data_IF_190143716190
#
_entry.id   IF_190143716190
#
_cell.length_a   1.000
_cell.length_b   1.000
_cell.length_c   1.000
_cell.angle_alpha   90.00
_cell.angle_beta   90.00
_cell.angle_gamma   90.00
#
_symmetry.space_group_name_H-M   'P 1'
#
loop_
_entity.id
_entity.type
_entity.pdbx_description
1 polymer ?
#
# COMPACT_ATOMS: atom_id res chain seq x y z
N UNK A 1 18.62 -28.98 -10.27
CA UNK A 1 18.59 -27.55 -10.46
C UNK A 1 17.75 -26.60 -10.42
N UNK A 2 16.54 -26.41 -9.84
CA UNK A 2 15.11 -25.96 -10.55
C UNK A 2 15.58 -24.70 -9.55
N UNK A 3 15.60 -23.73 -10.39
CA UNK A 3 15.12 -22.19 -10.62
C UNK A 3 13.83 -22.31 -9.73
N UNK A 4 13.99 -21.89 -8.26
CA UNK A 4 12.47 -21.19 -7.74
C UNK A 4 12.69 -20.35 -7.20
N UNK A 5 13.73 -19.51 -7.60
CA UNK A 5 13.64 -18.73 -7.20
C UNK A 5 12.78 -16.96 -7.60
N UNK A 6 11.95 -17.38 -8.60
CA UNK A 6 11.30 -16.11 -9.32
C UNK A 6 9.64 -16.05 -8.42
N UNK A 7 9.54 -17.09 -7.98
CA UNK A 7 7.78 -17.57 -7.97
C UNK A 7 7.70 -16.69 -6.10
N UNK A 8 8.97 -17.29 -5.43
CA UNK A 8 8.88 -17.23 -4.18
C UNK A 8 9.20 -15.68 -3.78
N UNK A 9 9.49 -14.94 -4.60
CA UNK A 9 10.00 -13.57 -4.33
C UNK A 9 8.70 -12.49 -4.05
N UNK A 10 7.36 -13.24 -4.80
CA UNK A 10 6.33 -12.44 -4.77
C UNK A 10 5.39 -13.32 -3.70
N UNK A 11 5.79 -13.95 -3.05
CA UNK A 11 5.25 -14.60 -2.04
C UNK A 11 5.55 -14.25 -0.81
N UNK A 12 6.84 -13.57 -0.50
CA UNK A 12 7.44 -13.68 0.86
C UNK A 12 7.48 -11.56 0.88
N UNK A 13 7.42 -11.45 -0.02
CA UNK A 13 8.05 -9.59 -0.10
C UNK A 13 6.47 -9.34 0.24
N UNK A 14 6.66 -8.05 0.94
CA UNK A 14 5.58 -7.39 1.94
C UNK A 14 5.04 -6.54 0.88
N UNK A 15 3.33 -6.51 0.70
CA UNK A 15 2.92 -6.10 -0.28
C UNK A 15 2.20 -4.38 0.48
N UNK A 16 1.97 -3.38 -0.35
CA UNK A 16 0.86 -2.59 -0.14
C UNK A 16 -0.39 -3.27 -1.26
N UNK A 17 -1.59 -3.23 -0.68
CA UNK A 17 -2.64 -3.32 -1.40
C UNK A 17 -3.81 -2.58 -1.73
N UNK A 18 -4.03 -2.09 -2.81
CA UNK A 18 -4.97 -0.80 -2.63
C UNK A 18 -6.12 -1.43 -4.15
N UNK A 19 -7.47 -1.28 -2.92
CA UNK A 19 -8.91 -1.30 -3.48
C UNK A 19 -9.53 -0.40 -3.55
N UNK A 20 -10.15 0.35 -4.81
CA UNK A 20 -11.26 1.10 -4.92
C UNK A 20 -12.67 0.65 -5.66
N UNK A 21 -13.23 0.46 -4.56
CA UNK A 21 -14.57 -0.16 -4.89
C UNK A 21 -16.07 1.57 -4.76
N UNK A 22 -15.50 2.10 -4.69
CA UNK A 22 -15.89 3.62 -5.68
C UNK A 22 -15.77 3.52 -6.79
N UNK A 23 -17.12 4.10 -7.36
CA UNK A 23 -17.34 4.54 -8.74
C UNK A 23 -16.80 5.88 -9.65
N UNK A 24 -15.66 6.29 -8.51
CA UNK A 24 -14.77 7.33 -8.15
C UNK A 24 -13.30 6.83 -8.83
N UNK A 25 -12.69 7.39 -9.45
CA UNK A 25 -11.17 7.72 -9.48
C UNK A 25 -10.28 8.95 -8.72
N UNK A 26 -9.29 8.45 -8.23
CA UNK A 26 -8.43 9.33 -7.56
C UNK A 26 -7.42 9.31 -8.39
N UNK A 27 -6.47 11.00 -8.25
CA UNK A 27 -5.55 10.87 -9.02
C UNK A 27 -3.97 10.10 -8.29
N UNK A 28 -3.83 10.06 -7.12
CA UNK A 28 -3.03 9.20 -6.71
C UNK A 28 -3.28 8.70 -5.28
N UNK A 29 -2.54 7.49 -4.21
CA UNK A 29 -2.64 7.50 -3.00
C UNK A 29 -0.94 7.19 -3.31
N UNK A 30 -0.63 8.10 -1.69
CA UNK A 30 0.80 8.07 -1.56
C UNK A 30 0.57 7.22 -0.58
N UNK A 31 1.71 6.32 -0.28
CA UNK A 31 2.62 6.03 1.35
C UNK A 31 3.53 6.48 1.26
N UNK A 32 4.11 6.95 2.52
CA UNK A 32 5.52 6.93 3.00
C UNK A 32 6.06 5.92 4.34
N UNK A 33 7.02 5.05 3.63
CA UNK A 33 7.25 4.13 4.62
C UNK A 33 8.10 4.66 5.12
N UNK A 34 9.06 3.91 6.45
CA UNK A 34 10.37 4.72 7.28
C UNK A 34 11.41 4.70 5.90
N UNK A 35 11.87 3.66 5.35
CA UNK A 35 12.84 3.82 3.96
C UNK A 35 12.74 4.63 2.56
N UNK A 36 11.12 4.28 2.28
CA UNK A 36 10.51 4.47 1.24
C UNK A 36 9.32 5.15 1.01
N UNK A 37 8.77 5.32 -0.63
CA UNK A 37 7.62 5.60 -0.71
C UNK A 37 6.86 5.29 -1.80
N UNK A 38 6.24 5.12 -1.72
CA UNK A 38 4.94 4.04 -2.45
C UNK A 38 3.77 4.60 -3.09
N UNK A 39 3.62 4.98 -4.64
CA UNK A 39 2.94 5.80 -5.13
C UNK A 39 2.25 4.84 -5.88
N UNK A 40 0.57 4.91 -5.85
CA UNK A 40 -0.42 4.13 -7.00
C UNK A 40 -0.85 5.48 -7.56
N UNK A 41 -0.57 5.41 -8.73
CA UNK A 41 -1.58 6.19 -9.69
C UNK A 41 -1.61 6.20 -11.34
N UNK A 42 -2.76 6.23 -11.74
CA UNK A 42 -4.00 6.71 -11.29
C UNK A 42 -4.86 5.48 -10.33
N UNK A 43 -5.40 5.84 -9.58
CA UNK A 43 -6.24 4.92 -9.21
C UNK A 43 -8.06 5.02 -9.75
N UNK A 44 -8.37 4.46 -10.99
CA UNK A 44 -9.38 3.89 -11.62
C UNK A 44 -10.48 3.72 -10.78
N UNK A 45 -11.63 3.64 -11.05
CA UNK A 45 -12.56 3.54 -10.38
C UNK A 45 -13.08 1.56 -10.21
N UNK A 46 -13.49 1.15 -9.52
CA UNK A 46 -13.83 -0.24 -9.06
C UNK A 46 -12.48 -1.10 -9.46
N UNK A 47 -10.98 -0.97 -9.12
CA UNK A 47 -9.81 -1.02 -9.47
C UNK A 47 -8.83 -1.74 -8.60
N UNK A 48 -8.07 -2.66 -8.70
CA UNK A 48 -7.53 -3.41 -8.10
C UNK A 48 -6.19 -2.94 -7.93
N UNK A 49 -5.04 -2.83 -7.44
CA UNK A 49 -3.25 -2.40 -7.48
C UNK A 49 -2.92 -3.18 -6.31
N UNK A 50 -1.93 -3.77 -6.74
CA UNK A 50 -0.45 -4.13 -5.92
C UNK A 50 0.93 -3.56 -5.99
N UNK A 51 1.68 -3.25 -5.15
CA UNK A 51 2.96 -2.66 -5.21
C UNK A 51 3.82 -4.04 -4.11
N UNK A 52 5.03 -4.60 -4.23
CA UNK A 52 5.41 -5.15 -3.46
C UNK A 52 6.94 -4.27 -2.92
N UNK A 53 7.18 -4.37 -1.91
CA UNK A 53 8.22 -3.65 -1.12
C UNK A 53 9.46 -4.36 -0.58
N UNK A 54 10.33 -3.84 -0.34
CA UNK A 54 11.81 -4.63 0.55
C UNK A 54 11.51 -4.25 1.93
N UNK A 55 11.24 -5.51 2.76
CA UNK A 55 11.27 -5.27 4.11
C UNK A 55 11.64 -3.99 4.69
N UNK A 56 11.15 -3.35 5.66
CA UNK A 56 11.16 -2.05 6.37
C UNK A 56 11.44 -2.66 7.84
N UNK A 57 11.88 -1.31 8.17
CA UNK A 57 12.29 -1.31 9.70
C UNK A 57 11.86 -2.44 10.89
N UNK A 58 12.02 -3.10 12.35
CA UNK A 58 10.91 -3.55 12.33
C UNK A 58 10.22 -2.90 13.40
N UNK A 59 10.29 -1.64 13.26
CA UNK A 59 8.80 -0.64 14.13
C UNK A 59 8.84 0.67 13.34
N UNK A 60 7.92 1.00 13.03
CA UNK A 60 7.68 2.07 11.86
C UNK A 60 6.31 2.99 12.03
N UNK A 61 6.50 3.98 11.36
CA UNK A 61 5.04 4.52 11.19
C UNK A 61 4.94 4.74 9.37
N UNK A 62 3.96 4.04 9.02
CA UNK A 62 3.29 4.40 7.66
C UNK A 62 2.32 5.38 7.36
N UNK A 63 2.72 6.46 6.92
CA UNK A 63 1.65 7.55 6.37
C UNK A 63 0.65 7.36 4.98
N UNK A 64 -0.17 7.48 5.02
CA UNK A 64 -0.60 7.63 3.41
C UNK A 64 -1.74 9.20 3.52
N UNK A 65 -1.69 9.14 1.96
CA UNK A 65 -2.90 10.44 1.63
C UNK A 65 -3.15 9.84 0.30
N UNK A 66 -4.37 10.58 0.37
CA UNK A 66 -5.62 10.08 -0.68
C UNK A 66 -5.48 11.53 -1.45
N UNK A 67 -5.59 11.56 -2.59
CA UNK A 67 -5.42 12.75 -3.91
C UNK A 67 -6.52 12.58 -4.38
N UNK A 68 -7.40 13.27 -4.40
CA UNK A 68 -8.67 13.51 -5.81
C UNK A 68 -8.22 14.04 -7.14
N UNK A 69 -9.00 13.90 -8.00
CA UNK A 69 -8.52 14.27 -9.60
C UNK A 69 -8.28 16.13 -9.33
N UNK A 70 -9.08 16.04 -8.66
CA UNK A 70 -8.45 17.65 -8.89
C UNK A 70 -7.78 18.02 -7.70
N UNK A 71 -6.87 17.54 -7.34
CA UNK A 71 -5.74 17.96 -6.87
C UNK A 71 -5.89 17.95 -5.30
N UNK A 72 -7.65 17.63 -4.20
CA UNK A 72 -7.89 18.02 -3.31
C UNK A 72 -7.05 17.05 -2.57
N UNK A 73 -6.75 17.21 -1.15
CA UNK A 73 -6.15 15.80 0.08
C UNK A 73 -7.68 15.46 0.56
N UNK A 74 -7.82 13.98 0.02
CA UNK A 74 -9.61 13.50 0.41
C UNK A 74 -9.29 12.99 1.65
N UNK A 75 -8.17 12.13 1.82
CA UNK A 75 -7.89 11.46 3.12
C UNK A 75 -6.24 11.72 3.23
N UNK A 76 -6.04 11.38 4.57
CA UNK A 76 -4.68 11.38 5.44
C UNK A 76 -4.92 10.42 6.39
N UNK A 77 -3.74 9.72 7.41
CA UNK A 77 -3.50 8.60 8.26
C UNK A 77 -2.13 8.46 8.32
N UNK A 78 -2.24 7.31 9.68
CA UNK A 78 -1.04 6.78 9.90
C UNK A 78 -1.51 5.69 10.29
N UNK A 79 -0.32 4.57 10.29
CA UNK A 79 -0.17 3.53 10.82
C UNK A 79 0.58 3.25 11.23
N UNK A 80 0.73 2.79 13.19
CA UNK A 80 2.42 2.22 13.37
C UNK A 80 2.02 0.27 13.12
N UNK A 81 3.44 0.49 13.10
CA UNK A 81 3.32 -1.06 13.33
C UNK A 81 4.92 -1.51 13.96
N UNK A 82 5.06 -2.70 14.35
CA UNK A 82 5.96 -3.26 14.97
C UNK A 82 5.86 -4.89 15.27
N UNK A 83 7.13 -5.40 14.25
CA UNK A 83 7.12 -6.55 14.23
C UNK A 83 8.13 -7.20 15.18
N UNK A 84 7.87 -8.38 15.58
CA UNK A 84 8.98 -9.28 16.92
C UNK A 84 9.90 -9.35 16.44
N UNK A 85 10.82 -9.99 17.20
CA UNK A 85 12.49 -10.07 16.44
C UNK A 85 12.06 -11.75 15.83
N UNK A 86 10.87 -12.87 16.07
CA UNK A 86 10.73 -13.72 15.76
C UNK A 86 9.49 -13.25 14.63
N UNK A 87 9.21 -12.52 14.25
CA UNK A 87 7.88 -12.14 13.27
C UNK A 87 8.65 -11.33 12.27
N UNK A 88 9.19 -11.91 11.06
CA UNK A 88 9.57 -11.46 9.66
C UNK A 88 8.54 -10.85 9.35
N UNK A 89 8.84 -9.88 8.49
CA UNK A 89 7.85 -8.62 7.08
C UNK A 89 7.38 -9.61 6.36
N UNK A 90 8.16 -10.51 6.10
CA UNK A 90 7.60 -11.33 5.00
C UNK A 90 6.28 -11.60 5.00
N UNK A 91 5.88 -12.06 3.80
CA UNK A 91 4.05 -12.08 3.57
C UNK A 91 2.96 -10.71 4.64
N UNK A 92 3.37 -9.58 4.86
CA UNK A 92 2.57 -8.74 5.09
C UNK A 92 1.69 -8.10 4.27
N UNK A 93 0.49 -7.46 4.47
CA UNK A 93 0.04 -7.02 3.45
C UNK A 93 -1.01 -6.08 4.18
N UNK A 94 -0.36 -4.68 3.45
CA UNK A 94 -0.77 -3.51 4.18
C UNK A 94 -1.99 -3.10 3.16
N UNK A 95 -3.79 -3.39 3.49
CA UNK A 95 -5.13 -3.19 2.58
C UNK A 95 -5.28 -1.77 3.32
N UNK A 96 -5.01 -0.47 1.35
CA UNK A 96 -5.73 0.05 1.77
C UNK A 96 -7.06 0.27 0.72
N UNK A 97 -8.60 0.44 1.23
CA UNK A 97 -10.03 0.41 0.48
C UNK A 97 -10.57 1.82 0.36
N UNK A 98 -10.82 1.62 -0.50
CA UNK A 98 -11.52 3.27 -0.62
C UNK A 98 -12.81 2.88 -0.76
N UNK A 99 -13.83 3.29 -0.37
CA UNK A 99 -15.23 2.75 0.04
C UNK A 99 -16.25 4.18 -0.54
N UNK A 100 -17.27 4.14 -0.91
CA UNK A 100 -18.07 5.16 -1.16
C UNK A 100 -18.06 6.53 -0.44
N UNK A 101 -17.42 6.56 0.94
CA UNK A 101 -17.89 7.68 2.21
C UNK A 101 -16.73 8.62 1.45
N UNK A 102 -15.15 8.35 0.36
CA UNK A 102 -14.51 9.21 0.62
C UNK A 102 -14.93 10.28 -0.74
N UNK A 103 -15.21 11.63 -0.31
CA UNK A 103 -15.46 12.59 -0.67
C UNK A 103 -14.48 13.63 -1.18
N UNK A 104 -14.33 13.78 -2.00
CA UNK A 104 -13.63 15.68 -2.40
C UNK A 104 -14.66 16.66 -1.73
#
# INVERSE_FOLDING_TARGET
MIIVSGIAYHFLSPQIFVRNHSDRSFYQVIFNLPTSQIIFEPIKANSRQTIYFPPQEKTGLVTYQLIAINGDQVAQGHIKYQFDDSSSQLGTKLSFIIDKRYRP
#
